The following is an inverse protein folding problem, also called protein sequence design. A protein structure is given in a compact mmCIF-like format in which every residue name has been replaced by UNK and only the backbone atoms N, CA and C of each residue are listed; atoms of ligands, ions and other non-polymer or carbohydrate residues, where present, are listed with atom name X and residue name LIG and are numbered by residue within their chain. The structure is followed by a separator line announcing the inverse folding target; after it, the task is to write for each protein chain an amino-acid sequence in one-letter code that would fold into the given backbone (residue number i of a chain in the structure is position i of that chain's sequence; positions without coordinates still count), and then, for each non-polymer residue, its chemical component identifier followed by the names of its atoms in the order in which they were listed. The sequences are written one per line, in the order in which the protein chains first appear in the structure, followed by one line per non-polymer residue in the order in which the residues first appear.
data_IF_732330624205
#
_entry.id   IF_732330624205
#
_cell.length_a   1.000
_cell.length_b   1.000
_cell.length_c   1.000
_cell.angle_alpha   90.00
_cell.angle_beta   90.00
_cell.angle_gamma   90.00
#
_symmetry.space_group_name_H-M   'P 1'
#
loop_
_entity.id
_entity.type
_entity.pdbx_description
1 polymer ?
#
# COMPACT_ATOMS: atom_id res chain seq x y z
N UNK A 1 -3.93 19.82 -11.53
CA UNK A 1 -2.74 19.23 -11.89
C UNK A 1 -2.10 18.89 -12.92
N UNK A 2 -0.95 18.83 -13.43
CA UNK A 2 -0.23 18.59 -14.29
C UNK A 2 -0.70 17.44 -14.97
N UNK A 3 -0.75 18.40 -16.86
CA UNK A 3 -1.43 17.46 -17.91
C UNK A 3 0.04 16.64 -17.96
N UNK A 4 -0.79 14.79 -18.55
CA UNK A 4 -0.08 14.02 -19.01
C UNK A 4 1.29 14.61 -20.17
N UNK A 5 0.75 15.48 -21.11
CA UNK A 5 1.94 15.68 -22.21
C UNK A 5 2.88 16.40 -21.52
N UNK A 6 2.43 17.41 -20.35
CA UNK A 6 3.51 18.54 -19.83
C UNK A 6 4.70 16.98 -18.56
N UNK A 7 3.74 16.08 -17.92
CA UNK A 7 4.36 15.30 -17.59
C UNK A 7 5.23 14.06 -18.12
N UNK A 8 4.86 14.26 -19.92
CA UNK A 8 5.85 13.36 -20.73
C UNK A 8 6.30 14.12 -20.82
N UNK A 9 6.43 15.05 -21.49
CA UNK A 9 7.89 16.29 -21.60
C UNK A 9 9.00 16.43 -20.84
N UNK A 10 8.59 16.34 -19.29
CA UNK A 10 9.51 16.77 -18.36
C UNK A 10 10.04 15.16 -18.16
N UNK A 11 9.64 14.09 -17.86
CA UNK A 11 10.50 12.30 -18.18
C UNK A 11 11.50 12.02 -18.77
N UNK A 12 11.03 12.99 -21.05
CA UNK A 12 11.66 12.95 -21.43
C UNK A 12 12.93 13.95 -21.54
N UNK A 13 12.60 14.81 -21.46
CA UNK A 13 13.79 15.80 -20.75
C UNK A 13 14.91 15.56 -19.44
N UNK A 14 14.14 14.67 -18.60
CA UNK A 14 15.06 14.76 -16.96
C UNK A 14 15.92 13.72 -17.49
N UNK A 15 17.12 13.16 -17.83
CA UNK A 15 17.73 11.92 -18.09
C UNK A 15 18.44 11.83 -16.92
N UNK A 16 18.41 10.40 -16.37
CA UNK A 16 18.26 10.00 -14.99
C UNK A 16 19.85 10.30 -14.62
N UNK A 17 20.98 10.23 -15.74
CA UNK A 17 22.19 10.23 -15.30
C UNK A 17 22.65 11.61 -14.74
N UNK A 18 21.70 12.45 -15.66
CA UNK A 18 22.04 14.32 -15.54
C UNK A 18 21.76 14.91 -14.17
N UNK A 19 20.48 14.06 -13.70
CA UNK A 19 20.13 14.69 -12.46
C UNK A 19 20.82 13.71 -11.74
N UNK A 20 21.05 13.04 -11.45
CA UNK A 20 21.44 11.65 -10.10
C UNK A 20 22.63 12.40 -10.08
N UNK A 21 23.76 12.47 -11.09
CA UNK A 21 25.61 13.07 -11.35
C UNK A 21 25.10 14.68 -10.24
N UNK A 22 24.03 15.33 -10.28
CA UNK A 22 24.21 16.42 -9.18
C UNK A 22 24.22 16.34 -7.93
N UNK A 23 23.91 15.14 -7.08
CA UNK A 23 23.63 14.71 -5.80
C UNK A 23 25.33 13.64 -5.54
N UNK A 24 25.25 12.99 -6.55
CA UNK A 24 26.13 11.75 -6.39
C UNK A 24 27.30 11.55 -7.49
N UNK A 25 28.46 11.53 -6.94
CA UNK A 25 29.80 11.63 -7.52
C UNK A 25 29.57 9.83 -8.95
N UNK A 26 29.08 10.02 -10.05
CA UNK A 26 28.72 8.74 -10.68
C UNK A 26 30.00 8.80 -11.45
N UNK A 27 30.70 7.07 -11.29
CA UNK A 27 31.83 6.76 -12.37
C UNK A 27 31.46 6.04 -13.66
N UNK A 28 31.41 5.80 -14.72
CA UNK A 28 31.21 4.83 -15.30
C UNK A 28 31.32 3.20 -15.29
N UNK A 29 31.30 2.65 -15.03
CA UNK A 29 31.37 0.71 -15.54
C UNK A 29 30.27 0.16 -16.35
N UNK A 30 30.72 -0.42 -17.31
CA UNK A 30 30.17 -0.70 -18.85
C UNK A 30 29.13 0.37 -19.53
N UNK A 31 27.62 0.16 -19.58
CA UNK A 31 27.04 0.66 -20.51
C UNK A 31 25.37 1.62 -18.43
N UNK A 32 26.51 1.65 -17.26
CA UNK A 32 25.91 1.71 -16.43
C UNK A 32 26.68 2.80 -15.92
N UNK A 33 26.36 3.30 -14.79
CA UNK A 33 27.13 4.47 -13.65
C UNK A 33 26.70 3.87 -12.44
N UNK A 34 28.04 3.91 -11.59
CA UNK A 34 28.45 3.70 -10.03
C UNK A 34 28.66 4.81 -9.13
N UNK A 35 27.73 4.83 -8.05
CA UNK A 35 28.10 5.75 -6.86
C UNK A 35 27.89 5.49 -5.53
N UNK A 36 28.29 5.99 -4.58
CA UNK A 36 27.85 5.89 -3.38
C UNK A 36 26.20 6.73 -3.34
N UNK A 37 25.61 5.49 -2.63
CA UNK A 37 24.40 5.84 -2.18
C UNK A 37 24.11 6.81 -0.99
N UNK A 38 22.91 8.29 -2.17
CA UNK A 38 22.45 9.01 -1.13
C UNK A 38 21.79 8.73 -0.32
N UNK A 39 21.17 7.85 0.01
CA UNK A 39 20.09 7.53 0.90
C UNK A 39 20.53 6.65 2.48
N UNK A 40 21.74 6.25 2.68
CA UNK A 40 22.43 5.57 3.48
C UNK A 40 23.99 5.65 3.30
N UNK A 41 24.84 5.84 4.14
CA UNK A 41 26.34 5.88 4.64
C UNK A 41 26.58 4.44 4.41
N UNK A 42 27.66 4.57 2.73
CA UNK A 42 28.38 3.45 3.16
C UNK A 42 29.91 4.09 2.31
N UNK A 43 30.74 2.74 2.71
CA UNK A 43 32.34 3.38 2.01
C UNK A 43 32.28 2.56 0.46
N UNK A 44 31.87 1.49 0.08
CA UNK A 44 31.91 1.03 -1.37
C UNK A 44 30.51 1.47 -2.12
N UNK A 45 30.68 1.82 -3.41
CA UNK A 45 29.46 2.02 -4.25
C UNK A 45 28.75 0.56 -4.53
N UNK A 46 27.44 0.83 -3.97
CA UNK A 46 26.43 0.28 -4.59
C UNK A 46 25.04 0.78 -5.20
N UNK A 47 25.43 2.05 -5.62
CA UNK A 47 24.43 3.00 -6.06
C UNK A 47 24.83 2.79 -7.79
N UNK A 48 23.44 2.48 -8.01
CA UNK A 48 23.79 2.21 -9.56
C UNK A 48 22.62 2.59 -10.55
N UNK A 49 22.91 3.06 -11.35
CA UNK A 49 22.27 4.17 -12.81
C UNK A 49 22.08 3.91 -14.12
N UNK A 50 21.08 3.32 -14.71
CA UNK A 50 20.95 2.46 -15.85
C UNK A 50 20.53 3.58 -16.64
N UNK A 51 21.61 4.47 -17.89
CA UNK A 51 20.61 5.69 -18.84
C UNK A 51 19.28 5.12 -19.69
N UNK A 52 19.92 3.35 -20.26
CA UNK A 52 19.07 3.00 -21.06
C UNK A 52 17.87 2.69 -20.76
N UNK A 53 17.43 2.03 -19.26
CA UNK A 53 16.29 2.33 -18.04
C UNK A 53 15.74 3.31 -17.92
N UNK A 54 16.15 4.16 -17.48
CA UNK A 54 16.24 5.61 -16.90
C UNK A 54 16.02 5.49 -15.34
N UNK A 55 16.60 4.45 -15.08
CA UNK A 55 16.45 3.93 -13.48
C UNK A 55 17.52 4.34 -12.58
N UNK A 56 17.49 3.94 -11.71
CA UNK A 56 18.59 4.61 -10.30
C UNK A 56 18.26 3.09 -9.41
N UNK A 57 19.13 2.13 -8.79
CA UNK A 57 18.95 1.28 -7.92
C UNK A 57 20.18 1.67 -6.66
N UNK A 58 19.94 1.30 -5.33
CA UNK A 58 20.70 1.13 -4.36
C UNK A 58 20.87 -1.05 -4.41
N UNK A 59 21.84 -1.42 -4.64
CA UNK A 59 21.98 -3.07 -4.73
C UNK A 59 22.03 -3.27 -2.92
N UNK A 60 22.62 -2.52 -1.91
CA UNK A 60 23.19 -2.24 -0.61
C UNK A 60 21.25 -2.12 0.31
N UNK A 61 20.68 -0.60 -0.18
CA UNK A 61 19.42 -0.54 0.91
C UNK A 61 18.19 -0.67 -0.38
N UNK A 62 18.37 -0.71 -1.29
CA UNK A 62 17.13 -1.11 -2.39
C UNK A 62 16.48 -0.12 -2.65
N UNK A 63 16.73 1.04 -2.07
CA UNK A 63 16.42 3.02 -3.04
C UNK A 63 16.34 2.71 -4.11
N UNK A 64 15.33 3.27 -5.23
CA UNK A 64 15.82 3.47 -6.75
C UNK A 64 14.42 3.85 -7.03
N UNK A 65 14.84 4.26 -8.35
CA UNK A 65 13.13 4.38 -9.04
C UNK A 65 13.37 5.10 -10.71
N UNK A 66 12.84 5.76 -11.08
CA UNK A 66 13.07 6.46 -12.08
C UNK A 66 13.50 8.00 -11.30
N UNK A 67 13.57 9.13 -12.50
CA UNK A 67 14.24 10.27 -12.24
C UNK A 67 12.84 11.47 -10.86
N UNK A 68 12.04 10.95 -11.30
CA UNK A 68 10.87 11.33 -10.29
C UNK A 68 10.85 10.98 -9.06
N UNK A 69 11.07 9.55 -8.57
CA UNK A 69 11.15 9.03 -7.58
C UNK A 69 12.31 9.14 -6.91
N UNK A 70 13.86 9.37 -7.87
CA UNK A 70 15.24 9.82 -6.79
C UNK A 70 14.75 11.47 -6.52
N UNK A 71 14.32 12.13 -7.01
CA UNK A 71 13.70 13.80 -6.31
C UNK A 71 12.84 13.55 -5.14
N UNK A 72 12.17 12.37 -5.44
CA UNK A 72 10.83 12.43 -4.19
C UNK A 72 11.78 12.36 -3.07
N UNK A 73 12.60 10.81 -2.86
CA UNK A 73 13.30 10.53 -1.75
C UNK A 73 14.69 11.19 -1.54
N UNK A 74 15.11 11.85 -2.05
CA UNK A 74 16.16 12.86 -2.14
C UNK A 74 15.94 14.20 -1.47
N UNK A 75 15.04 14.91 -2.16
CA UNK A 75 14.18 16.43 -1.31
C UNK A 75 13.16 15.94 -0.36
N UNK A 76 12.68 14.96 -0.10
CA UNK A 76 11.63 14.68 0.44
C UNK A 76 10.31 15.52 0.37
N UNK A 77 10.27 15.24 -1.39
CA UNK A 77 9.24 15.67 -2.22
C UNK A 77 8.12 15.07 -2.59
N UNK A 78 6.59 15.36 -2.37
CA UNK A 78 5.32 14.71 -2.95
C UNK A 78 5.69 14.45 -4.67
N UNK A 79 5.48 13.87 -5.15
CA UNK A 79 4.95 13.25 -6.70
C UNK A 79 4.79 14.44 -7.59
N UNK A 80 4.06 15.20 -7.35
CA UNK A 80 3.54 16.51 -7.91
C UNK A 80 5.00 17.45 -7.57
N UNK A 81 5.87 17.37 -6.60
CA UNK A 81 6.27 18.60 -6.12
C UNK A 81 7.78 18.35 -6.92
N UNK A 82 7.97 17.06 -6.93
CA UNK A 82 9.16 16.49 -7.41
C UNK A 82 9.30 16.80 -9.11
N UNK A 83 8.04 16.45 -9.69
CA UNK A 83 7.59 17.28 -10.89
C UNK A 83 7.99 18.32 -11.30
N UNK A 84 7.34 19.51 -9.94
CA UNK A 84 7.79 20.78 -10.75
C UNK A 84 9.34 21.30 -10.04
N UNK A 85 9.87 20.73 -9.10
CA UNK A 85 11.35 20.82 -9.51
C UNK A 85 11.92 20.16 -10.97
N UNK A 86 11.72 19.29 -11.28
CA UNK A 86 12.32 18.60 -12.71
C UNK A 86 11.63 19.86 -14.12
N UNK A 87 10.58 20.02 -14.05
CA UNK A 87 10.18 21.18 -14.58
C UNK A 87 10.47 22.45 -14.92
N UNK A 88 11.27 23.32 -13.31
CA UNK A 88 11.86 24.06 -12.94
C UNK A 88 13.42 24.09 -14.08
N UNK A 89 14.14 22.69 -13.52
CA UNK A 89 15.40 22.14 -13.92
C UNK A 89 15.32 22.61 -15.45
N UNK A 90 14.52 21.65 -15.90
CA UNK A 90 14.33 21.81 -18.08
C UNK A 90 13.72 22.70 -18.15
N UNK A 91 13.57 23.95 -17.57
CA UNK A 91 12.98 24.99 -17.81
C UNK A 91 11.85 24.94 -19.17
N UNK A 92 10.70 23.63 -18.52
CA UNK A 92 9.55 23.34 -18.72
C UNK A 92 8.45 23.75 -18.58
N UNK A 93 7.66 24.62 -19.24
CA UNK A 93 6.41 25.50 -18.59
C UNK A 93 5.27 24.16 -18.23
N UNK A 94 4.87 24.74 -16.99
CA UNK A 94 3.64 23.44 -16.42
C UNK A 94 2.23 24.34 -16.88
N UNK A 95 1.92 23.92 -17.49
CA UNK A 95 0.07 23.92 -17.62
C UNK A 95 -0.78 23.27 -16.74
N UNK A 96 -0.91 24.28 -15.81
CA UNK A 96 -1.85 24.01 -14.60
C UNK A 96 -3.42 23.71 -14.92
N UNK A 97 -4.01 22.36 -15.65
CA UNK A 97 -5.22 22.51 -15.28
C UNK A 97 -6.12 22.35 -14.28
N UNK A 98 -6.92 23.70 -14.00
CA UNK A 98 -7.83 23.60 -13.15
C UNK A 98 -8.62 22.56 -13.18
N UNK A 99 -8.91 22.09 -11.98
CA UNK A 99 -9.50 20.76 -11.77
C UNK A 99 -10.90 21.31 -12.02
N UNK A 100 -11.88 20.80 -12.84
CA UNK A 100 -13.16 21.09 -12.84
C UNK A 100 -13.95 20.63 -11.03
N UNK A 101 -15.15 21.48 -10.81
CA UNK A 101 -15.56 21.24 -9.40
C UNK A 101 -15.94 20.01 -9.05
N UNK A 102 -16.35 19.04 -10.32
CA UNK A 102 -16.79 17.72 -9.86
C UNK A 102 -15.30 16.61 -9.82
N UNK A 103 -14.44 17.13 -10.50
CA UNK A 103 -12.77 16.62 -10.52
C UNK A 103 -12.59 16.84 -8.96
N UNK A 104 -12.58 18.46 -8.29
CA UNK A 104 -12.35 18.22 -7.26
C UNK A 104 -12.72 17.67 -5.91
N UNK A 105 -13.92 18.16 -6.18
CA UNK A 105 -14.87 16.92 -5.15
C UNK A 105 -14.72 15.61 -5.36
N UNK A 106 -14.77 14.75 -6.71
CA UNK A 106 -14.28 13.18 -6.36
C UNK A 106 -12.83 13.42 -5.51
N UNK A 107 -12.08 13.64 -6.06
CA UNK A 107 -10.41 14.06 -4.93
C UNK A 107 -10.85 14.59 -3.79
N UNK A 108 -11.69 15.41 -2.54
CA UNK A 108 -12.21 15.17 -1.82
C UNK A 108 -12.83 14.10 -1.31
N UNK A 109 -13.53 13.47 -2.12
CA UNK A 109 -14.87 12.56 -1.41
C UNK A 109 -13.44 11.15 -1.23
N UNK A 110 -12.42 11.04 -2.41
CA UNK A 110 -11.47 10.43 -2.45
C UNK A 110 -10.47 9.81 -0.76
N UNK A 111 -10.03 11.06 -0.74
CA UNK A 111 -9.29 11.81 0.63
C UNK A 111 -10.10 11.37 2.03
N UNK A 112 -11.96 11.56 1.82
CA UNK A 112 -12.18 11.14 3.18
C UNK A 112 -12.49 10.06 3.61
N UNK A 113 -12.93 8.84 2.30
CA UNK A 113 -12.93 7.33 2.08
C UNK A 113 -11.59 7.10 2.81
N UNK A 114 -10.24 7.25 2.86
CA UNK A 114 -8.95 6.69 2.75
C UNK A 114 -8.93 6.90 4.47
N UNK A 115 -9.37 8.53 5.09
CA UNK A 115 -9.20 8.75 6.61
C UNK A 115 -10.67 8.23 7.19
N UNK A 116 -11.33 7.57 6.31
CA UNK A 116 -12.64 7.05 7.37
C UNK A 116 -11.68 5.63 7.37
N UNK A 117 -11.09 5.04 6.38
CA UNK A 117 -10.46 3.80 6.78
C UNK A 117 -9.29 3.49 7.60
N UNK A 118 -8.77 4.91 7.79
CA UNK A 118 -7.63 4.48 8.81
C UNK A 118 -8.11 5.04 10.36
N UNK A 119 -9.12 5.89 10.51
CA UNK A 119 -9.82 5.76 11.73
C UNK A 119 -10.52 4.63 11.76
N UNK A 120 -11.06 3.49 10.97
CA UNK A 120 -11.30 2.31 11.14
C UNK A 120 -10.52 1.22 11.45
N UNK A 121 -9.06 1.19 10.94
CA UNK A 121 -8.16 0.51 11.11
C UNK A 121 -7.80 0.48 12.58
N UNK A 122 -7.47 1.80 12.94
CA UNK A 122 -7.25 2.58 14.42
C UNK A 122 -7.91 2.19 15.54
N UNK A 123 -9.60 2.58 15.02
CA UNK A 123 -10.54 1.64 16.04
C UNK A 123 -10.39 0.46 16.13
N UNK A 124 -10.40 -0.33 15.46
CA UNK A 124 -10.40 -2.28 15.67
C UNK A 124 -8.47 -3.05 16.31
N UNK A 125 -7.85 -2.02 15.98
CA UNK A 125 -7.07 -1.50 16.84
C UNK A 125 -6.55 -1.74 18.58
N UNK A 126 -7.03 -0.39 18.66
CA UNK A 126 -7.72 0.22 19.92
C UNK A 126 -8.78 -1.05 20.73
N UNK A 127 -9.47 -1.48 19.93
CA UNK A 127 -10.30 -2.88 20.70
C UNK A 127 -9.59 -4.05 20.98
N UNK A 128 -8.84 -4.03 19.76
CA UNK A 128 -7.91 -5.27 20.00
C UNK A 128 -7.12 -5.68 21.51
N UNK A 129 -6.29 -3.95 22.03
CA UNK A 129 -5.62 -3.89 22.52
C UNK A 129 -6.20 -3.50 23.93
N UNK A 130 -7.23 -2.20 23.83
CA UNK A 130 -7.86 -1.70 25.37
C UNK A 130 -8.84 -2.65 25.39
N UNK A 131 -9.62 -3.21 24.63
CA UNK A 131 -11.05 -4.12 25.47
C UNK A 131 -11.43 -4.90 25.19
N UNK A 132 -11.69 -5.60 26.46
CA UNK A 132 -11.78 -7.11 27.38
C UNK A 132 -12.05 -8.21 26.33
N UNK A 133 -13.23 -8.16 25.27
CA UNK A 133 -13.32 -9.14 24.39
C UNK A 133 -12.00 -9.06 23.85
N UNK A 134 -12.02 -7.55 23.06
CA UNK A 134 -10.33 -7.63 22.36
C UNK A 134 -9.51 -8.22 22.46
N UNK A 135 -8.78 -8.48 23.64
CA UNK A 135 -7.73 -9.31 24.42
C UNK A 135 -8.02 -9.90 24.41
N UNK A 136 -9.53 -10.85 25.40
CA UNK A 136 -9.63 -12.35 25.54
C UNK A 136 -10.52 -13.23 24.16
N UNK A 137 -10.53 -12.30 23.06
CA UNK A 137 -10.58 -13.26 22.52
C UNK A 137 -9.81 -13.10 20.94
N UNK A 138 -9.84 -12.14 20.44
CA UNK A 138 -9.08 -11.33 19.37
C UNK A 138 -7.72 -11.72 19.99
N UNK A 139 -7.06 -10.99 20.50
CA UNK A 139 -5.70 -11.58 21.26
C UNK A 139 -5.31 -12.74 21.41
N UNK A 140 -6.09 -13.49 22.31
CA UNK A 140 -5.48 -14.86 22.18
C UNK A 140 -5.60 -16.01 21.28
N UNK A 141 -6.84 -15.17 20.14
CA UNK A 141 -6.35 -16.32 19.11
C UNK A 141 -5.46 -15.81 17.87
N UNK A 142 -4.82 -14.56 17.93
CA UNK A 142 -3.52 -13.99 17.09
C UNK A 142 -2.32 -14.72 17.73
N UNK A 143 -2.25 -14.71 19.18
CA UNK A 143 -1.38 -15.58 19.85
C UNK A 143 -1.10 -16.96 19.70
N UNK A 144 -2.44 -17.09 19.89
CA UNK A 144 -3.01 -18.73 19.56
C UNK A 144 -2.36 -19.74 18.30
N UNK A 145 -2.22 -18.44 17.21
CA UNK A 145 -2.05 -18.95 15.75
C UNK A 145 0.05 -18.91 15.88
N UNK A 146 0.62 -18.44 16.92
CA UNK A 146 1.80 -18.20 16.90
C UNK A 146 2.58 -16.70 16.37
N UNK A 147 1.45 -15.65 16.34
CA UNK A 147 2.04 -14.27 15.74
C UNK A 147 2.53 -13.57 17.28
N UNK A 148 3.68 -12.99 17.01
CA UNK A 148 4.24 -11.86 17.80
C UNK A 148 3.48 -10.91 17.80
N UNK A 149 3.09 -10.29 19.24
CA UNK A 149 2.76 -9.26 19.41
C UNK A 149 3.32 -8.03 18.51
N UNK A 150 4.88 -7.52 18.13
CA UNK A 150 5.43 -6.62 17.28
C UNK A 150 5.24 -6.76 15.77
N UNK A 151 4.48 -7.97 15.29
CA UNK A 151 4.03 -8.65 14.00
C UNK A 151 2.30 -7.89 14.01
N UNK A 152 1.70 -8.53 15.39
CA UNK A 152 0.45 -7.98 15.14
C UNK A 152 0.33 -6.39 14.78
N UNK A 153 0.72 -5.61 15.55
CA UNK A 153 1.65 -3.88 15.58
C UNK A 153 1.44 -3.80 13.95
N UNK A 154 2.73 -4.66 13.64
CA UNK A 154 3.07 -4.07 12.13
C UNK A 154 2.21 -3.62 11.10
N UNK A 155 1.20 -5.31 11.48
CA UNK A 155 0.15 -5.33 10.00
C UNK A 155 -0.83 -4.58 10.68
N UNK A 156 -1.31 -4.42 11.70
CA UNK A 156 -2.45 -3.33 12.54
C UNK A 156 -3.47 -4.33 12.40
N UNK A 157 -2.82 -5.39 13.01
CA UNK A 157 -4.27 -6.44 13.40
C UNK A 157 -5.06 -5.79 14.38
N UNK A 158 -6.51 -6.15 14.08
CA UNK A 158 -7.55 -5.58 14.67
C UNK A 158 -8.40 -6.26 15.39
N UNK A 159 -9.85 -5.88 16.26
CA UNK A 159 -10.63 -7.00 16.60
C UNK A 159 -12.05 -6.25 16.50
N UNK A 160 -12.76 -6.23 15.84
CA UNK A 160 -14.53 -6.04 15.63
C UNK A 160 -15.35 -6.75 16.82
N UNK A 161 -16.12 -6.11 17.64
CA UNK A 161 -16.55 -7.26 18.82
C UNK A 161 -18.12 -7.57 18.29
N UNK A 162 -18.76 -8.28 19.03
CA UNK A 162 -20.02 -9.06 18.77
C UNK A 162 -21.07 -7.72 17.95
N UNK A 163 -20.60 -6.53 18.74
CA UNK A 163 -22.08 -5.60 18.36
C UNK A 163 -22.00 -5.31 17.05
N UNK A 164 -23.24 -5.15 16.77
CA UNK A 164 -23.57 -4.84 15.17
C UNK A 164 -23.22 -3.82 14.43
N UNK A 165 -23.30 -2.54 15.54
CA UNK A 165 -23.25 -1.29 15.28
C UNK A 165 -22.39 -0.42 15.84
N UNK A 166 -21.20 -1.03 16.88
CA UNK A 166 -20.22 -0.30 17.46
C UNK A 166 -19.52 0.58 16.69
N UNK A 167 -18.76 0.31 15.33
CA UNK A 167 -18.05 0.41 14.75
C UNK A 167 -18.98 2.05 13.89
N UNK A 168 -19.88 2.07 13.61
CA UNK A 168 -20.51 2.86 13.13
C UNK A 168 -21.41 4.09 14.13
N UNK A 169 -21.59 3.98 15.30
CA UNK A 169 -21.62 4.87 15.65
C UNK A 169 -20.61 4.90 16.69
N UNK A 170 -19.25 4.64 16.69
CA UNK A 170 -17.99 5.31 17.39
C UNK A 170 -17.63 6.53 15.98
N UNK A 171 -17.84 6.34 14.36
CA UNK A 171 -17.48 6.84 13.81
C UNK A 171 -18.35 8.32 13.59
N UNK A 172 -19.72 7.98 13.74
CA UNK A 172 -20.49 9.20 13.64
C UNK A 172 -20.68 9.92 14.46
N UNK A 173 -20.12 9.63 16.12
CA UNK A 173 -19.73 10.70 17.30
C UNK A 173 -18.42 10.88 16.92
N UNK A 174 -17.76 10.90 16.18
CA UNK A 174 -16.18 10.94 16.10
C UNK A 174 -16.82 12.67 14.85
N UNK A 175 -18.04 12.76 14.23
CA UNK A 175 -17.93 13.26 13.19
C UNK A 175 -17.84 12.79 11.78
N UNK A 176 -17.92 11.65 11.26
CA UNK A 176 -17.45 10.69 10.11
C UNK A 176 -18.83 10.74 9.50
N UNK A 177 -18.98 11.08 8.23
CA UNK A 177 -20.46 11.07 7.27
C UNK A 177 -20.50 9.40 7.41
N UNK A 178 -21.71 9.28 8.13
CA UNK A 178 -22.55 7.61 7.11
C UNK A 178 -22.26 7.25 5.51
N UNK A 179 -22.39 7.63 4.81
CA UNK A 179 -22.05 7.80 3.62
C UNK A 179 -20.62 7.21 3.69
N UNK A 180 -20.04 7.93 4.24
CA UNK A 180 -18.71 7.20 3.61
C UNK A 180 -18.17 5.71 4.47
N UNK A 181 -18.74 5.23 5.48
CA UNK A 181 -18.96 4.20 6.05
C UNK A 181 -19.83 2.86 5.01
N UNK A 182 -20.56 3.61 4.38
CA UNK A 182 -21.24 2.75 3.70
C UNK A 182 -20.16 2.47 1.97
N UNK A 183 -19.69 3.64 1.86
CA UNK A 183 -18.93 3.69 0.33
C UNK A 183 -17.80 3.02 0.68
N UNK A 184 -17.05 3.08 1.49
CA UNK A 184 -16.36 2.19 1.92
C UNK A 184 -16.41 0.82 2.21
N UNK A 185 -17.43 0.24 2.45
CA UNK A 185 -18.15 -1.36 2.35
C UNK A 185 -17.82 -1.54 4.48
N UNK A 186 -17.04 -0.08 5.20
CA UNK A 186 -17.49 -1.03 6.41
C UNK A 186 -18.95 -1.13 7.03
N UNK A 187 -19.74 -0.21 6.77
CA UNK A 187 -21.50 -0.53 6.74
C UNK A 187 -21.92 -0.63 5.88
N UNK A 188 -23.53 -1.17 6.27
CA UNK A 188 -24.52 -1.15 4.72
C UNK A 188 -25.37 -0.79 5.72
N UNK A 189 -26.11 -0.30 4.91
CA UNK A 189 -27.62 0.33 5.23
C UNK A 189 -28.73 -0.56 5.54
N UNK A 190 -29.65 -1.20 6.36
CA UNK A 190 -30.73 -1.88 6.19
C UNK A 190 -32.40 -1.17 5.83
N UNK A 191 -33.08 -1.79 5.33
CA UNK A 191 -34.18 -1.30 5.12
C UNK A 191 -34.90 -0.17 5.65
N UNK A 192 -34.64 0.27 7.48
CA UNK A 192 -34.99 0.77 8.09
C UNK A 192 -33.89 2.29 8.44
N UNK A 193 -33.07 2.15 7.03
CA UNK A 193 -32.16 3.01 6.83
C UNK A 193 -30.94 3.05 8.01
N UNK A 194 -30.96 2.42 8.95
CA UNK A 194 -29.70 1.99 10.52
C UNK A 194 -28.43 1.90 9.55
N UNK A 195 -27.31 1.69 10.48
CA UNK A 195 -25.89 1.83 9.91
C UNK A 195 -26.16 -0.04 10.82
N UNK A 196 -25.32 -0.68 9.85
CA UNK A 196 -25.03 -2.31 10.44
C UNK A 196 -23.19 -2.27 10.35
N UNK A 197 -22.83 -2.88 10.93
CA UNK A 197 -21.31 -2.90 10.95
C UNK A 197 -20.71 -4.27 10.05
N UNK A 198 -19.66 -3.96 8.71
CA UNK A 198 -19.61 -5.25 8.08
C UNK A 198 -19.10 -6.53 9.31
N UNK A 199 -18.28 -6.13 9.99
CA UNK A 199 -16.86 -6.92 10.19
C UNK A 199 -16.97 -7.29 11.87
N UNK A 200 -18.29 -7.37 12.17
CA UNK A 200 -18.77 -7.50 13.80
C UNK A 200 -18.47 -8.98 13.90
N UNK A 201 -17.77 -9.11 15.15
CA UNK A 201 -17.01 -10.53 15.42
C UNK A 201 -16.27 -10.90 14.82
N UNK A 202 -15.42 -10.54 14.65
CA UNK A 202 -14.32 -11.12 13.75
C UNK A 202 -12.74 -10.20 14.06
N UNK A 203 -11.62 -11.21 13.92
CA UNK A 203 -10.36 -10.25 13.54
C UNK A 203 -10.36 -9.78 12.35
N UNK A 204 -9.78 -8.09 12.31
CA UNK A 204 -9.51 -7.96 11.21
C UNK A 204 -7.88 -8.03 10.59
N UNK A 205 -7.80 -8.01 9.10
CA UNK A 205 -6.69 -7.68 8.61
C UNK A 205 -6.96 -6.59 7.59
N UNK A 206 -6.02 -5.08 7.89
CA UNK A 206 -6.15 -4.24 7.40
C UNK A 206 -5.20 -4.71 5.95
N UNK A 207 -5.89 -3.92 4.62
CA UNK A 207 -5.27 -4.06 3.61
C UNK A 207 -5.11 -2.48 3.32
N UNK A 208 -3.56 -2.94 2.47
CA UNK A 208 -2.49 -1.70 2.73
C UNK A 208 -2.62 -1.30 1.42
N UNK A 209 -2.24 0.10 0.71
CA UNK A 209 -1.70 0.29 -0.58
C UNK A 209 -0.32 0.24 -1.15
N UNK A 210 0.23 0.18 -1.94
CA UNK A 210 1.98 0.30 -2.26
C UNK A 210 2.24 1.36 -1.17
N UNK A 211 1.54 2.70 -0.44
CA UNK A 211 2.04 3.84 -0.22
C UNK A 211 1.58 3.62 1.18
N UNK A 212 1.47 2.77 1.86
CA UNK A 212 0.76 2.00 3.25
C UNK A 212 -0.44 3.09 3.20
N UNK A 213 -1.36 3.63 2.94
CA UNK A 213 -2.85 3.76 2.80
C UNK A 213 -4.14 2.71 3.01
N UNK A 214 -4.70 2.72 4.42
CA UNK A 214 -5.57 1.58 4.33
C UNK A 214 -7.05 2.15 3.43
N UNK A 215 -6.99 0.67 2.53
CA UNK A 215 -8.06 0.70 1.54
C UNK A 215 -9.03 -0.18 1.88
N UNK A 216 -9.04 -1.35 2.18
CA UNK A 216 -10.06 -2.18 2.55
C UNK A 216 -9.56 -2.94 3.86
N UNK A 217 -10.28 -3.92 4.27
CA UNK A 217 -10.71 -4.76 5.14
C UNK A 217 -10.45 -6.55 5.03
N UNK A 218 -10.11 -7.59 5.88
CA UNK A 218 -10.35 -8.18 5.48
C UNK A 218 -11.32 -8.99 6.51
N UNK A 219 -12.03 -10.01 7.46
CA UNK A 219 -12.24 -10.51 8.82
C UNK A 219 -12.54 -11.68 8.72
N UNK A 220 -11.99 -12.20 9.46
CA UNK A 220 -12.02 -13.55 9.92
C UNK A 220 -13.46 -13.68 11.26
N UNK A 221 -14.07 -14.75 11.06
CA UNK A 221 -15.21 -15.01 12.13
C UNK A 221 -14.58 -15.73 13.12
N UNK A 222 -14.39 -15.90 14.75
CA UNK A 222 -13.64 -17.02 15.52
C UNK A 222 -14.13 -17.47 15.95
N UNK A 223 -15.63 -17.87 16.39
CA UNK A 223 -16.08 -18.59 17.18
C UNK A 223 -17.30 -19.82 16.00
N UNK A 224 -17.11 -21.26 16.02
CA UNK A 224 -18.28 -21.71 15.99
C UNK A 224 -19.73 -21.71 17.13
N UNK A 225 -19.82 -20.43 18.31
CA UNK A 225 -20.81 -20.13 18.67
C UNK A 225 -21.74 -19.28 18.31
N UNK A 226 -21.05 -18.35 16.91
CA UNK A 226 -22.24 -17.84 16.17
C UNK A 226 -22.90 -18.94 15.35
N UNK A 227 -23.83 -19.95 15.98
CA UNK A 227 -24.22 -20.96 14.50
C UNK A 227 -25.22 -20.33 13.43
N UNK A 228 -24.93 -18.81 12.71
CA UNK A 228 -25.35 -18.38 11.64
C UNK A 228 -24.61 -17.67 11.11
N UNK A 229 -23.29 -17.65 11.28
CA UNK A 229 -22.44 -17.58 10.10
C UNK A 229 -21.65 -18.21 9.17
N UNK A 230 -22.30 -17.99 8.42
CA UNK A 230 -22.24 -18.54 6.83
C UNK A 230 -21.13 -18.38 6.11
N UNK A 231 -20.03 -17.39 6.57
CA UNK A 231 -19.10 -17.34 5.87
C UNK A 231 -17.51 -17.02 6.92
N UNK A 232 -16.50 -17.96 6.49
CA UNK A 232 -15.58 -17.93 7.39
C UNK A 232 -14.45 -16.40 7.66
N UNK A 233 -14.72 -16.05 6.57
CA UNK A 233 -13.69 -14.86 5.86
C UNK A 233 -15.07 -13.98 4.81
N UNK A 234 -14.94 -12.44 5.56
CA UNK A 234 -15.42 -11.52 4.78
C UNK A 234 -14.74 -10.50 4.50
N UNK A 235 -14.41 -10.14 3.28
CA UNK A 235 -13.78 -8.78 2.78
C UNK A 235 -14.44 -7.57 2.97
N UNK A 236 -14.14 -6.26 2.53
CA UNK A 236 -14.76 -5.53 2.01
C UNK A 236 -14.95 -5.55 0.61
N UNK A 237 -15.93 -4.75 -0.27
CA UNK A 237 -16.55 -5.00 -1.52
C UNK A 237 -15.80 -3.84 -2.43
N UNK A 238 -15.72 -4.17 -3.33
CA UNK A 238 -14.95 -3.06 -4.11
C UNK A 238 -15.76 -1.38 -4.06
N UNK A 239 -14.88 -0.50 -3.86
CA UNK A 239 -14.89 0.88 -3.62
C UNK A 239 -14.44 1.58 -4.58
N UNK A 240 -14.34 3.09 -4.14
CA UNK A 240 -13.82 4.36 -4.97
C UNK A 240 -12.05 4.53 -4.69
N UNK A 241 -11.49 3.57 -4.05
CA UNK A 241 -10.29 3.16 -2.94
C UNK A 241 -9.69 2.04 -3.08
N UNK A 242 -10.96 0.89 -3.35
CA UNK A 242 -10.13 -0.29 -3.31
C UNK A 242 -10.95 -1.15 -4.71
N UNK A 243 -9.86 -1.66 -4.76
CA UNK A 243 -9.82 -2.34 -6.43
C UNK A 243 -9.75 -4.05 -5.93
N UNK A 244 -10.33 -5.02 -5.95
CA UNK A 244 -9.77 -6.48 -5.44
C UNK A 244 -8.25 -6.92 -6.39
N UNK A 245 -8.65 -6.94 -7.87
CA UNK A 245 -8.26 -7.56 -8.91
C UNK A 245 -6.73 -6.34 -9.28
N UNK A 246 -6.20 -5.02 -8.56
CA UNK A 246 -5.19 -4.48 -8.42
C UNK A 246 -4.36 -4.09 -6.76
N UNK A 247 -5.05 -5.07 -5.81
CA UNK A 247 -4.34 -4.84 -4.37
C UNK A 247 -3.90 -6.21 -4.09
N UNK A 248 -2.71 -6.54 -3.84
CA UNK A 248 -2.03 -7.53 -3.09
C UNK A 248 -1.79 -7.39 -1.15
N UNK A 249 -2.61 -7.98 -0.95
CA UNK A 249 -1.95 -8.39 0.88
C UNK A 249 -0.47 -8.57 1.43
N UNK A 250 -0.20 -7.75 1.99
CA UNK A 250 1.08 -7.29 2.57
C UNK A 250 2.05 -6.75 1.45
N UNK A 251 1.64 -6.21 0.48
CA UNK A 251 2.55 -5.89 -0.78
C UNK A 251 3.13 -4.01 0.03
N UNK A 252 2.89 -3.29 1.00
CA UNK A 252 3.41 -2.28 1.71
C UNK A 252 4.73 -2.68 2.37
N UNK A 253 4.42 -3.98 3.42
CA UNK A 253 5.08 -4.32 3.98
C UNK A 253 6.76 -5.41 3.34
N UNK A 254 6.18 -5.61 2.12
CA UNK A 254 7.11 -6.73 1.43
C UNK A 254 7.98 -6.67 -0.18
N UNK A 255 7.51 -4.94 -0.47
CA UNK A 255 7.77 -4.07 -1.48
C UNK A 255 9.55 -3.74 -1.46
N UNK A 256 9.83 -3.53 0.20
CA UNK A 256 11.42 -3.29 0.24
C UNK A 256 12.14 -4.74 -0.40
N UNK A 257 12.03 -5.85 0.47
CA UNK A 257 12.49 -7.29 0.55
C UNK A 257 12.25 -8.07 -1.00
N UNK A 258 11.20 -7.56 -1.59
CA UNK A 258 11.21 -8.08 -3.03
C UNK A 258 11.97 -7.36 -3.81
N UNK A 259 12.62 -6.09 -4.15
CA UNK A 259 13.46 -5.38 -4.47
C UNK A 259 14.95 -5.63 -4.09
N UNK A 260 15.05 -5.89 -2.34
CA UNK A 260 16.28 -6.33 -2.08
C UNK A 260 16.81 -8.40 -2.86
N UNK A 261 15.30 -8.95 -2.84
CA UNK A 261 15.79 -10.27 -3.20
C UNK A 261 15.61 -10.82 -4.36
N UNK A 262 15.22 -10.10 -5.41
CA UNK A 262 14.68 -9.94 -6.81
C UNK A 262 13.71 -11.06 -6.74
N UNK A 263 12.49 -11.05 -6.21
CA UNK A 263 11.69 -12.42 -5.40
C UNK A 263 10.50 -11.91 -5.15
N UNK A 264 9.97 -12.20 -5.40
CA UNK A 264 8.32 -12.04 -4.57
C UNK A 264 7.29 -13.62 -4.37
N UNK A 265 7.14 -14.19 -3.00
CA UNK A 265 6.24 -15.40 -3.09
C UNK A 265 5.02 -15.10 -2.43
N UNK A 266 3.98 -15.55 -3.09
CA UNK A 266 2.25 -15.59 -3.82
C UNK A 266 2.16 -16.95 -2.98
N UNK A 267 1.11 -16.42 -1.78
CA UNK A 267 0.19 -17.29 -0.91
C UNK A 267 -1.24 -17.05 -1.16
N UNK A 268 -2.41 -17.91 -0.60
CA UNK A 268 -3.73 -17.60 -0.56
C UNK A 268 -4.59 -16.45 0.34
N UNK A 269 -3.81 -16.44 1.49
CA UNK A 269 -4.34 -15.90 2.75
C UNK A 269 -3.34 -15.24 3.45
N UNK A 270 -4.16 -14.30 4.07
CA UNK A 270 -3.92 -13.16 5.24
C UNK A 270 -2.47 -13.79 6.12
N UNK A 271 -3.20 -15.16 6.86
CA UNK A 271 -2.38 -15.73 7.37
C UNK A 271 -1.25 -15.75 7.19
N UNK A 272 -1.14 -16.99 6.05
CA UNK A 272 0.36 -17.06 5.45
C UNK A 272 1.30 -16.11 5.32
N UNK A 273 0.84 -14.71 4.35
CA UNK A 273 1.87 -13.58 4.32
C UNK A 273 2.42 -13.60 5.80
N UNK A 274 1.53 -13.14 6.86
CA UNK A 274 1.66 -12.77 8.42
C UNK A 274 2.79 -13.65 9.13
N UNK A 275 2.77 -15.46 8.84
CA UNK A 275 3.49 -16.36 8.89
C UNK A 275 4.78 -16.13 8.36
N UNK A 276 4.67 -16.09 7.38
CA UNK A 276 5.87 -16.04 6.60
C UNK A 276 6.67 -14.50 6.77
N UNK A 277 6.48 -13.78 6.33
CA UNK A 277 6.71 -12.77 7.40
C UNK A 277 7.79 -12.52 8.53
N UNK A 278 6.79 -12.98 9.69
CA UNK A 278 7.79 -13.27 10.75
C UNK A 278 8.28 -14.12 11.05
N UNK A 279 8.77 -15.52 10.22
CA UNK A 279 9.71 -16.45 9.78
C UNK A 279 10.73 -15.87 9.25
N UNK A 280 10.97 -14.55 8.77
CA UNK A 280 11.50 -13.40 7.75
C UNK A 280 11.95 -13.84 6.41
N UNK A 281 10.63 -13.92 5.89
CA UNK A 281 10.62 -14.26 4.51
C UNK A 281 9.71 -12.77 4.31
N UNK A 282 9.64 -11.62 3.72
CA UNK A 282 9.57 -10.69 4.21
C UNK A 282 9.06 -10.38 2.54
N UNK A 283 9.27 -10.85 1.28
CA UNK A 283 9.26 -10.63 0.46
C UNK A 283 7.57 -11.73 -0.21
N UNK A 284 6.77 -11.26 0.51
CA UNK A 284 5.68 -12.42 0.69
C UNK A 284 4.38 -11.40 0.48
N UNK A 285 2.92 -11.94 -0.27
CA UNK A 285 2.14 -11.25 -0.65
C UNK A 285 0.79 -12.04 -1.17
N UNK A 286 0.01 -11.85 -1.01
CA UNK A 286 -1.26 -12.72 -0.93
C UNK A 286 -2.27 -11.66 -2.37
N UNK A 287 -3.11 -12.40 -2.66
CA UNK A 287 -4.28 -12.18 -3.59
C UNK A 287 -6.13 -11.78 -3.01
N UNK A 288 -5.79 -12.36 -1.77
CA UNK A 288 -7.18 -11.83 -0.85
C UNK A 288 -8.34 -12.84 -1.21
N UNK A 289 -8.31 -14.33 -1.80
CA UNK A 289 -9.22 -15.15 -2.29
C UNK A 289 -9.67 -14.90 -3.85
N UNK A 290 -8.83 -14.03 -4.85
CA UNK A 290 -8.93 -14.14 -5.79
C UNK A 290 -8.14 -14.78 -6.73
N UNK A 291 -8.53 -14.67 -7.82
CA UNK A 291 -7.49 -15.84 -8.70
C UNK A 291 -6.64 -14.50 -9.27
N UNK A 292 -4.98 -14.85 -9.27
CA UNK A 292 -3.54 -13.88 -9.42
C UNK A 292 -4.60 -13.22 -10.78
N UNK A 293 -4.15 -11.77 -11.08
CA UNK A 293 -4.84 -11.05 -12.42
C UNK A 293 -3.43 -10.41 -12.30
N UNK A 294 -3.33 -10.01 -13.47
CA UNK A 294 -2.34 -9.83 -14.68
C UNK A 294 -1.72 -7.92 -13.97
N UNK A 295 -2.71 -7.31 -13.14
CA UNK A 295 -2.36 -6.28 -12.69
C UNK A 295 -1.94 -6.26 -11.59
N UNK A 296 -2.13 -7.62 -10.64
CA UNK A 296 -1.57 -8.45 -9.50
C UNK A 296 -0.03 -8.61 -9.77
N UNK A 297 0.12 -9.30 -10.75
CA UNK A 297 1.42 -9.67 -11.39
C UNK A 297 2.55 -8.68 -11.73
N UNK A 298 1.84 -7.40 -12.57
CA UNK A 298 2.55 -6.39 -13.04
C UNK A 298 2.83 -5.25 -11.75
N UNK A 299 2.30 -5.44 -10.41
CA UNK A 299 3.18 -5.11 -9.32
C UNK A 299 4.02 -5.87 -8.64
N UNK A 300 3.78 -7.03 -9.01
CA UNK A 300 5.24 -7.35 -8.44
C UNK A 300 6.33 -7.57 -9.27
N UNK A 301 6.50 -7.22 -10.49
CA UNK A 301 7.44 -7.18 -11.45
C UNK A 301 7.76 -5.31 -11.67
N UNK A 302 7.06 -4.80 -11.00
CA UNK A 302 7.92 -3.56 -11.04
C UNK A 302 8.87 -3.43 -9.88
N UNK A 303 8.50 -4.38 -8.73
CA UNK A 303 9.78 -4.90 -7.50
C UNK A 303 11.02 -5.74 -7.83
N UNK A 304 10.71 -6.32 -8.92
CA UNK A 304 11.59 -7.59 -9.15
C UNK A 304 12.30 -6.90 -10.83
N UNK A 305 13.52 -7.48 -10.90
CA UNK A 305 14.80 -7.40 -12.32
C UNK A 305 13.64 -7.75 -13.41
N UNK A 306 13.04 -7.63 -14.60
CA UNK A 306 13.09 -8.56 -16.06
C UNK A 306 13.59 -9.58 -15.91
N UNK A 307 13.37 -10.89 -15.82
CA UNK A 307 13.66 -11.97 -16.24
C UNK A 307 14.31 -12.35 -17.88
N UNK A 308 15.90 -12.55 -18.06
CA UNK A 308 15.56 -12.37 -19.83
C UNK A 308 14.92 -13.55 -20.26
N UNK A 309 14.23 -14.14 -19.69
CA UNK A 309 13.29 -15.12 -20.88
C UNK A 309 11.96 -14.23 -20.73
N UNK A 310 11.55 -13.35 -20.14
CA UNK A 310 10.23 -12.58 -20.48
C UNK A 310 10.34 -12.01 -21.85
N UNK A 311 11.38 -11.76 -21.62
CA UNK A 311 11.55 -11.05 -23.01
C UNK A 311 11.20 -12.52 -24.73
N UNK A 312 10.53 -13.56 -23.86
CA UNK A 312 10.51 -14.77 -25.40
C UNK A 312 9.02 -15.02 -25.31
N UNK A 313 7.88 -14.56 -24.81
CA UNK A 313 6.49 -14.33 -24.77
C UNK A 313 5.95 -13.34 -25.21
N UNK A 314 6.65 -12.47 -26.52
CA UNK A 314 5.63 -11.94 -26.71
C UNK A 314 5.43 -12.82 -28.75
#
# INVERSE_FOLDING_TARGET
MIDQATIDRILDAAQIVDVVSEFVTLRRRGVNYIGLCPFHNEKTPSFSVSPSKGLCKCFSCGKGGNVVHFIMEHEQLTYYEALKWLARKYNIEIKERELTDEEKQAHSLRESLFVVNQYAAEYFQDILYNNIDGQRIGMTYLRGRGFRDDIIKKFQLGYSTDSHDALAKAAIQKGYKADYLVKTGLCYRKDDGSLRDRFWGRVIFPVHTLSGKVVAFGGRVLNAATKNVQMKYVNSPESEIYHKSRELYGIYFAKQAIVRQDRCFLVEGYTDVISMHQSGIENVVASSGTALTAEQIRICLLYTSPSPRDGLLS
#
